data_IF_787394256812
#
_entry.id   IF_787394256812
#
_cell.length_a   1.000
_cell.length_b   1.000
_cell.length_c   1.000
_cell.angle_alpha   90.00
_cell.angle_beta   90.00
_cell.angle_gamma   90.00
#
_symmetry.space_group_name_H-M   'P 1'
#
loop_
_entity.id
_entity.type
_entity.pdbx_description
1 polymer ?
#
# COMPACT_ATOMS: atom_id res chain seq x y z
N UNK A 1 14.18 4.05 -3.88
CA UNK A 1 14.31 4.72 -2.68
C UNK A 1 14.45 3.28 -1.51
N UNK A 2 14.91 3.59 -0.52
CA UNK A 2 15.14 2.25 0.85
C UNK A 2 13.86 2.39 1.50
N UNK A 3 13.14 1.63 2.39
CA UNK A 3 11.84 1.54 3.30
C UNK A 3 12.57 3.26 3.99
N UNK A 4 13.62 3.21 4.67
CA UNK A 4 13.59 4.14 5.79
C UNK A 4 13.96 5.23 4.85
N UNK A 5 14.29 5.49 3.41
CA UNK A 5 14.07 7.22 2.87
C UNK A 5 12.25 7.21 2.41
N UNK A 6 11.64 6.07 2.50
CA UNK A 6 10.40 6.19 2.40
C UNK A 6 9.43 7.09 3.92
N UNK A 7 9.69 6.35 4.84
CA UNK A 7 9.74 6.47 6.15
C UNK A 7 9.99 8.25 6.39
N UNK A 8 10.99 8.41 6.23
CA UNK A 8 11.82 10.21 6.40
C UNK A 8 10.86 10.58 5.54
N UNK A 9 10.22 10.25 4.03
CA UNK A 9 9.28 11.57 3.51
C UNK A 9 8.46 11.64 3.66
N UNK A 10 7.14 10.56 4.39
CA UNK A 10 6.23 10.73 4.96
C UNK A 10 6.74 11.94 6.30
N UNK A 11 7.14 11.81 7.26
CA UNK A 11 7.51 12.77 7.88
C UNK A 11 8.20 13.88 7.61
N UNK A 12 8.65 14.09 7.13
CA UNK A 12 9.72 15.26 6.20
C UNK A 12 8.58 16.61 5.42
N UNK A 13 7.62 15.48 4.88
CA UNK A 13 6.99 16.03 3.82
C UNK A 13 4.98 16.18 4.74
N UNK A 14 5.30 16.13 5.89
CA UNK A 14 3.74 16.13 6.75
C UNK A 14 2.24 15.11 6.22
N UNK A 15 2.99 14.14 5.49
CA UNK A 15 1.96 13.03 4.67
C UNK A 15 0.98 12.66 6.02
N UNK A 16 -0.34 12.38 5.76
CA UNK A 16 -1.08 12.66 6.91
C UNK A 16 -1.64 10.86 6.22
N UNK A 17 -1.31 10.51 5.35
CA UNK A 17 -2.10 9.28 5.01
C UNK A 17 -0.99 8.44 3.74
N UNK A 18 -0.91 7.20 4.04
CA UNK A 18 -0.36 6.32 2.75
C UNK A 18 -1.30 5.28 1.93
N UNK A 19 -1.51 5.43 0.86
CA UNK A 19 -2.57 4.60 -0.02
C UNK A 19 -2.13 3.63 -1.39
N UNK A 20 -2.46 2.87 -0.51
CA UNK A 20 -1.31 1.13 -0.96
C UNK A 20 -2.64 1.08 -2.12
N UNK A 21 -2.33 0.53 -3.13
CA UNK A 21 -2.59 0.53 -4.76
C UNK A 21 -2.16 -0.77 -5.09
N UNK A 22 -3.36 -1.91 -5.95
CA UNK A 22 -2.71 -2.64 -6.24
C UNK A 22 -4.18 -3.07 -7.66
N UNK A 23 -3.44 -3.85 -8.39
CA UNK A 23 -4.62 -4.25 -9.40
C UNK A 23 -5.15 -5.74 -9.23
N UNK A 24 -6.19 -5.99 -9.23
CA UNK A 24 -7.21 -6.81 -9.42
C UNK A 24 -6.76 -7.91 -10.52
N UNK A 25 -6.72 -9.41 -10.76
CA UNK A 25 -6.88 -9.98 -12.35
C UNK A 25 -7.66 -9.24 -13.27
N UNK A 26 -9.10 -8.58 -13.00
CA UNK A 26 -9.91 -7.75 -14.07
C UNK A 26 -8.80 -6.81 -14.48
N UNK A 27 -7.99 -6.29 -14.06
CA UNK A 27 -7.37 -5.10 -14.22
C UNK A 27 -7.75 -3.65 -13.31
N UNK A 28 -8.95 -3.81 -12.65
CA UNK A 28 -8.86 -2.88 -11.61
C UNK A 28 -7.88 -2.80 -11.05
N UNK A 29 -7.51 -1.21 -11.04
CA UNK A 29 -7.06 -0.39 -9.41
C UNK A 29 -7.78 -0.48 -8.17
N UNK A 30 -7.37 -1.13 -7.31
CA UNK A 30 -7.59 -1.48 -6.08
C UNK A 30 -7.00 -0.79 -4.98
N UNK A 31 -7.60 -0.30 -3.54
CA UNK A 31 -6.71 0.52 -2.67
C UNK A 31 -7.12 0.03 -1.13
N UNK A 32 -6.00 0.48 -0.69
CA UNK A 32 -6.48 0.60 0.89
C UNK A 32 -5.48 1.70 1.34
N UNK A 33 -6.32 2.54 1.97
CA UNK A 33 -5.09 3.79 3.01
C UNK A 33 -5.09 3.60 4.40
N UNK A 34 -4.05 3.69 4.43
CA UNK A 34 -3.62 3.70 6.26
C UNK A 34 -2.71 4.85 6.43
N UNK A 35 -3.10 5.10 8.22
CA UNK A 35 -2.37 6.59 8.99
C UNK A 35 -1.22 6.34 9.29
N UNK A 36 -0.41 7.55 8.60
CA UNK A 36 0.84 7.59 8.41
C UNK A 36 2.34 7.07 9.96
N UNK A 37 1.41 6.83 10.97
CA UNK A 37 1.72 6.38 12.04
C UNK A 37 1.92 4.72 12.26
N UNK A 38 0.94 4.10 11.31
CA UNK A 38 0.96 3.11 10.86
C UNK A 38 2.15 2.54 9.75
N UNK A 39 2.84 2.93 9.27
CA UNK A 39 3.54 3.11 8.44
C UNK A 39 5.27 3.42 8.67
N UNK A 40 5.90 2.36 9.32
CA UNK A 40 7.29 2.03 8.80
C UNK A 40 8.10 1.18 8.59
N UNK A 41 9.74 0.90 8.84
CA UNK A 41 10.16 0.08 8.00
C UNK A 41 10.04 -1.36 7.82
N UNK A 42 9.55 -1.68 9.16
CA UNK A 42 9.31 -3.05 8.81
C UNK A 42 7.69 -3.34 8.20
N UNK A 43 6.72 -2.40 7.97
CA UNK A 43 5.58 -2.70 7.74
C UNK A 43 5.58 -2.39 6.05
N UNK A 44 6.79 -1.86 5.40
CA UNK A 44 7.48 -1.39 4.24
C UNK A 44 7.98 -2.63 3.83
N UNK A 45 9.24 -3.32 4.40
CA UNK A 45 9.93 -4.60 4.29
C UNK A 45 8.76 -5.59 4.08
N UNK A 46 8.04 -5.78 5.21
CA UNK A 46 7.92 -6.85 5.92
C UNK A 46 6.66 -7.39 5.12
N UNK A 47 6.03 -6.43 4.69
CA UNK A 47 4.39 -5.91 3.65
C UNK A 47 3.66 -5.76 5.11
N UNK A 48 2.06 -6.16 4.32
CA UNK A 48 0.85 -6.02 4.82
C UNK A 48 -0.16 -7.40 4.55
N UNK A 49 -0.71 -7.97 5.37
CA UNK A 49 -1.56 -9.19 5.48
C UNK A 49 -3.32 -8.28 4.94
N UNK A 50 -3.58 -8.80 3.41
CA UNK A 50 -4.64 -8.56 3.17
C UNK A 50 -5.80 -9.67 3.33
N UNK A 51 -7.25 -9.44 3.34
CA UNK A 51 -7.49 -10.72 3.01
C UNK A 51 -8.66 -10.54 1.83
N UNK A 52 -7.30 -11.37 0.56
CA UNK A 52 -7.83 -11.66 -0.75
C UNK A 52 -9.50 -12.13 -1.44
N UNK A 53 -10.41 -12.75 0.47
CA UNK A 53 -11.52 -13.17 -0.11
C UNK A 53 -12.79 -12.17 -0.97
N UNK A 54 -12.23 -10.94 -0.30
CA UNK A 54 -13.38 -9.64 -0.73
C UNK A 54 -12.84 -8.87 -2.28
N UNK A 55 -12.12 -9.29 -2.84
CA UNK A 55 -11.58 -9.14 -4.39
C UNK A 55 -12.32 -10.57 -5.23
N UNK A 56 -12.98 -9.99 -6.21
CA UNK A 56 -13.72 -10.71 -7.22
C UNK A 56 -12.41 -11.53 -8.35
N UNK A 57 -11.98 -12.79 -7.93
CA UNK A 57 -11.64 -13.53 -8.99
C UNK A 57 -9.72 -13.90 -8.14
N UNK A 58 -9.89 -13.52 -7.33
CA UNK A 58 -9.00 -14.11 -5.67
C UNK A 58 -9.67 -15.46 -5.33
N UNK A 59 -8.81 -15.66 -4.40
CA UNK A 59 -8.66 -17.16 -3.70
C UNK A 59 -9.72 -17.36 -3.13
N UNK A 60 -10.50 -18.66 -3.22
CA UNK A 60 -11.39 -19.49 -2.09
C UNK A 60 -10.96 -19.08 -0.50
N UNK A 61 -12.07 -18.80 0.03
CA UNK A 61 -11.85 -18.56 1.41
C UNK A 61 -10.81 -19.14 2.49
N UNK A 62 -10.65 -20.50 2.04
CA UNK A 62 -9.68 -21.39 2.63
C UNK A 62 -8.09 -20.99 2.49
N UNK A 63 -7.87 -20.66 1.45
CA UNK A 63 -6.44 -19.29 1.07
C UNK A 63 -6.23 -17.95 1.16
N UNK A 64 -7.17 -17.41 1.60
CA UNK A 64 -7.55 -16.01 1.67
C UNK A 64 -6.03 -14.77 1.85
N UNK A 65 -5.36 -15.67 2.59
CA UNK A 65 -4.42 -14.80 3.47
C UNK A 65 -3.37 -14.55 2.41
N UNK A 66 -3.22 -13.21 1.99
CA UNK A 66 -2.90 -12.50 0.70
C UNK A 66 -1.86 -11.21 1.37
N UNK A 67 -0.21 -11.08 0.56
CA UNK A 67 0.40 -10.15 1.24
C UNK A 67 0.79 -9.18 -0.12
N UNK A 68 0.33 -7.96 0.46
CA UNK A 68 1.07 -6.68 -0.17
C UNK A 68 1.79 -6.09 -0.03
N UNK A 69 3.10 -6.04 -0.91
CA UNK A 69 4.36 -6.24 -0.95
C UNK A 69 4.35 -4.47 -1.66
N UNK A 70 4.58 -3.40 -0.83
CA UNK A 70 5.14 -2.52 -1.06
C UNK A 70 6.46 -2.27 -2.05
N UNK A 71 6.35 -1.05 -3.22
CA UNK A 71 7.36 -1.10 -4.35
C UNK A 71 7.56 0.43 -4.48
N UNK A 72 8.28 0.88 -3.00
CA UNK A 72 9.02 2.30 -2.83
C UNK A 72 9.38 3.11 -3.82
N UNK A 73 10.01 2.79 -5.22
CA UNK A 73 10.13 3.31 -5.91
C UNK A 73 8.88 3.79 -7.37
N UNK A 74 8.06 2.90 -6.35
CA UNK A 74 6.47 3.77 -7.24
C UNK A 74 5.53 4.71 -6.36
N UNK A 75 7.02 5.49 -5.54
CA UNK A 75 5.75 6.47 -4.60
C UNK A 75 5.73 7.70 -4.85
N UNK A 76 4.65 8.43 -5.07
CA UNK A 76 4.04 9.65 -5.18
C UNK A 76 3.19 10.31 -4.90
N UNK A 77 2.63 11.61 -4.87
CA UNK A 77 1.84 12.32 -3.91
C UNK A 77 0.37 12.57 -4.85
N UNK A 78 -0.67 11.70 -4.48
CA UNK A 78 -2.02 12.01 -5.07
C UNK A 78 -2.85 13.52 -5.32
N UNK A 79 -2.54 14.08 -6.48
CA UNK A 79 -2.94 15.48 -6.44
C UNK A 79 -4.09 15.95 -6.42
N UNK A 80 -5.12 14.50 -6.12
CA UNK A 80 -6.89 14.41 -6.10
C UNK A 80 -7.71 14.74 -4.30
N UNK A 81 -6.46 13.80 -3.70
CA UNK A 81 -6.49 14.15 -2.26
C UNK A 81 -7.11 14.77 -1.67
N UNK A 82 -7.83 15.89 -0.28
CA UNK A 82 -8.06 16.89 0.36
C UNK A 82 -6.71 16.92 0.96
N UNK A 83 -6.32 15.63 1.52
CA UNK A 83 -5.52 15.51 2.67
C UNK A 83 -4.05 15.29 2.00
N UNK A 84 -2.85 15.75 2.12
CA UNK A 84 -1.53 14.93 1.74
C UNK A 84 -1.30 13.21 1.67
N UNK A 85 -1.41 12.81 0.92
CA UNK A 85 -1.42 11.82 0.93
C UNK A 85 -0.81 11.04 -0.33
N UNK A 86 0.67 9.74 0.47
CA UNK A 86 1.37 9.69 -0.69
C UNK A 86 0.87 7.99 -1.19
N UNK A 87 0.69 7.90 -2.39
CA UNK A 87 0.42 6.37 -2.99
C UNK A 87 1.46 5.94 -3.35
N UNK A 88 1.46 4.16 -3.47
CA UNK A 88 2.62 3.41 -3.18
C UNK A 88 1.98 2.06 -3.37
N UNK A 89 2.47 1.49 -4.74
CA UNK A 89 1.87 0.30 -5.64
C UNK A 89 2.28 -0.87 -4.76
N UNK A 90 1.64 -1.93 -5.43
CA UNK A 90 2.39 -3.05 -4.27
C UNK A 90 1.73 -4.34 -5.57
N UNK A 91 3.21 -5.05 -5.38
CA UNK A 91 3.03 -6.21 -5.93
C UNK A 91 2.06 -7.49 -4.41
N UNK A 92 1.15 -8.04 -5.03
CA UNK A 92 0.27 -9.54 -4.53
C UNK A 92 1.19 -10.74 -4.51
N UNK A 93 1.42 -11.04 -3.06
CA UNK A 93 2.29 -12.40 -3.16
C UNK A 93 1.56 -13.53 -2.59
#
# INVERSE_FOLDING_TARGET
MSAKDLVKRIADEDIQYVDIRFTDPRGKLQHVTVINHEVDEDFIDGGFMFDGSSIAGWKSIDESDMKLIPDTTSAYIDPFYAEKTLCIHCSVV
#
